data_IF_861561308905
#
_entry.id   IF_861561308905
#
_cell.length_a   1.000
_cell.length_b   1.000
_cell.length_c   1.000
_cell.angle_alpha   90.00
_cell.angle_beta   90.00
_cell.angle_gamma   90.00
#
_symmetry.space_group_name_H-M   'P 1'
#
loop_
_entity.id
_entity.type
_entity.pdbx_description
1 polymer ?
#
# COMPACT_ATOMS: atom_id res chain seq x y z
N UNK A 1 -22.55 12.66 -4.82
CA UNK A 1 -22.89 11.83 -3.96
C UNK A 1 -22.78 11.06 -3.26
N UNK A 2 -22.14 11.29 -1.50
CA UNK A 2 -21.58 10.23 -1.37
C UNK A 2 -22.53 8.70 -0.64
N UNK A 3 -22.02 7.95 -1.42
CA UNK A 3 -22.13 6.19 -1.51
C UNK A 3 -21.45 5.38 -1.16
N UNK A 4 -21.85 4.33 0.19
CA UNK A 4 -20.90 3.38 0.83
C UNK A 4 -21.49 1.91 0.31
N UNK A 5 -21.04 1.22 -0.20
CA UNK A 5 -21.47 -0.53 -1.03
C UNK A 5 -21.08 -1.24 0.56
N UNK A 6 -20.15 -1.19 1.55
CA UNK A 6 -20.00 -1.26 2.64
C UNK A 6 -19.61 -1.21 3.50
N UNK A 7 -20.13 -0.84 4.90
CA UNK A 7 -18.99 -0.74 6.30
C UNK A 7 -19.58 -1.96 7.41
N UNK A 8 -18.43 -2.25 8.09
CA UNK A 8 -18.50 -3.27 9.37
C UNK A 8 -17.34 -3.21 10.23
N UNK A 9 -17.30 -3.34 11.32
CA UNK A 9 -16.43 -3.99 12.13
C UNK A 9 -15.24 -4.46 11.95
N UNK A 10 -14.02 -4.27 11.57
CA UNK A 10 -13.30 -5.36 11.84
C UNK A 10 -12.90 -6.13 12.95
N UNK A 11 -12.74 -7.46 13.70
CA UNK A 11 -12.40 -8.32 14.37
C UNK A 11 -11.33 -7.56 15.17
N UNK A 12 -11.21 -7.31 16.71
CA UNK A 12 -10.32 -7.03 17.24
C UNK A 12 -9.10 -7.98 17.13
N UNK A 13 -7.58 -7.80 17.91
CA UNK A 13 -7.02 -8.51 17.56
C UNK A 13 -6.60 -8.38 19.07
N UNK A 14 -6.67 -10.23 19.21
CA UNK A 14 -6.18 -10.49 21.22
C UNK A 14 -5.23 -9.84 22.01
N UNK A 15 -5.00 -9.36 21.29
CA UNK A 15 -3.15 -8.42 22.28
C UNK A 15 -3.76 -7.05 22.55
N UNK A 16 -5.19 -6.77 21.83
CA UNK A 16 -5.32 -5.79 22.54
C UNK A 16 -6.43 -5.30 23.80
N UNK A 17 -6.63 -4.33 24.44
CA UNK A 17 -7.26 -4.45 25.37
C UNK A 17 -9.28 -4.39 25.05
N UNK A 18 -9.77 -4.64 25.58
CA UNK A 18 -11.58 -5.16 25.45
C UNK A 18 -12.05 -3.31 25.36
N UNK A 19 -11.25 -2.38 26.09
CA UNK A 19 -11.75 -0.93 25.91
C UNK A 19 -11.52 -0.20 24.60
N UNK A 20 -10.06 -0.66 23.70
CA UNK A 20 -10.11 -0.29 22.75
C UNK A 20 -11.02 0.05 21.46
N UNK A 21 -11.21 0.97 21.28
CA UNK A 21 -12.17 0.91 20.07
C UNK A 21 -12.00 -0.03 18.51
N UNK A 22 -12.90 -0.89 18.28
CA UNK A 22 -12.46 -1.54 16.80
C UNK A 22 -12.74 -0.78 15.43
N UNK A 23 -11.83 -0.55 14.74
CA UNK A 23 -11.73 -0.30 13.19
C UNK A 23 -12.83 -0.85 12.80
N UNK A 24 -13.11 0.38 11.32
CA UNK A 24 -14.21 0.35 10.58
C UNK A 24 -13.80 0.32 9.13
N UNK A 25 -13.96 -1.25 8.74
CA UNK A 25 -13.84 -1.19 7.18
C UNK A 25 -14.91 -0.72 6.40
N UNK A 26 -14.34 0.22 5.26
CA UNK A 26 -15.52 0.65 4.37
C UNK A 26 -15.22 0.36 3.49
N UNK A 27 -16.08 0.35 2.14
CA UNK A 27 -16.29 0.17 0.84
C UNK A 27 -16.77 1.44 0.03
N UNK A 28 -16.19 2.52 -0.27
CA UNK A 28 -16.82 3.10 -0.77
C UNK A 28 -17.05 3.00 -2.55
N UNK A 29 -18.78 3.11 -2.89
CA UNK A 29 -19.13 2.88 -4.33
C UNK A 29 -17.95 3.76 -5.14
N UNK A 30 -17.77 5.03 -5.09
CA UNK A 30 -16.84 5.77 -5.80
C UNK A 30 -15.62 5.98 -5.47
N UNK A 31 -14.93 5.82 -6.22
CA UNK A 31 -13.19 5.24 -6.14
C UNK A 31 -12.68 7.18 -5.60
N UNK A 32 -13.21 8.11 -6.56
CA UNK A 32 -13.27 9.55 -6.31
C UNK A 32 -13.06 9.73 -4.95
N UNK A 33 -14.52 9.62 -4.47
CA UNK A 33 -15.32 10.17 -3.31
C UNK A 33 -13.80 9.69 -2.32
N UNK A 34 -13.64 8.33 -1.84
CA UNK A 34 -12.44 7.42 -1.08
C UNK A 34 -11.14 8.36 -1.15
N UNK A 35 -10.64 9.03 -2.44
CA UNK A 35 -9.64 9.60 -2.62
C UNK A 35 -9.54 11.60 -2.17
N UNK A 36 -10.94 11.75 -2.52
CA UNK A 36 -11.10 13.05 -1.90
C UNK A 36 -11.13 12.80 0.04
N UNK A 37 -11.53 12.14 0.44
CA UNK A 37 -11.75 11.99 1.64
C UNK A 37 -10.38 11.31 2.54
N UNK A 38 -9.26 10.68 2.29
CA UNK A 38 -8.11 10.66 2.31
C UNK A 38 -7.40 11.84 2.41
N UNK A 39 -7.65 12.78 1.53
CA UNK A 39 -6.82 14.26 0.84
C UNK A 39 -7.71 15.34 1.92
N UNK A 40 -8.38 15.23 2.58
CA UNK A 40 -9.02 16.12 3.06
C UNK A 40 -8.63 15.90 4.54
N UNK A 41 -7.93 15.27 4.67
CA UNK A 41 -6.68 15.00 6.04
C UNK A 41 -5.37 16.09 6.01
N UNK A 42 -5.30 17.32 4.81
CA UNK A 42 -4.41 18.45 4.86
C UNK A 42 -4.96 19.34 6.10
N UNK A 43 -3.78 19.88 6.33
CA UNK A 43 -4.19 20.61 7.29
C UNK A 43 -5.39 22.11 6.94
N UNK A 44 -5.99 22.37 5.92
CA UNK A 44 -6.94 22.93 5.61
C UNK A 44 -8.55 22.34 5.62
N UNK A 45 -8.62 21.38 5.78
CA UNK A 45 -9.63 20.47 6.53
C UNK A 45 -10.11 19.54 7.23
N UNK A 46 -10.09 20.21 8.33
CA UNK A 46 -9.90 19.33 9.59
C UNK A 46 -11.36 18.92 10.17
N UNK A 47 -11.33 17.75 10.51
CA UNK A 47 -12.53 17.22 10.46
C UNK A 47 -13.35 17.99 11.98
N UNK A 48 -14.99 18.14 12.10
CA UNK A 48 -15.62 18.70 12.88
C UNK A 48 -15.29 18.34 14.39
N UNK A 49 -15.51 19.55 15.49
CA UNK A 49 -14.94 18.99 16.73
C UNK A 49 -14.96 17.41 16.89
N UNK A 50 -16.33 17.43 16.75
CA UNK A 50 -17.00 16.19 17.31
C UNK A 50 -16.40 14.67 16.40
N UNK A 51 -15.65 15.07 15.18
CA UNK A 51 -14.67 13.98 14.52
C UNK A 51 -13.29 13.90 14.54
N UNK A 52 -12.75 14.78 15.41
CA UNK A 52 -11.43 14.97 15.44
C UNK A 52 -10.37 13.71 15.91
N UNK A 53 -11.32 13.11 16.98
CA UNK A 53 -10.55 12.07 17.03
C UNK A 53 -10.59 10.62 15.84
N UNK A 54 -11.18 11.22 15.06
CA UNK A 54 -11.42 9.58 14.31
C UNK A 54 -10.21 10.00 13.10
N UNK A 55 -9.12 8.92 12.82
CA UNK A 55 -8.19 8.41 12.01
C UNK A 55 -8.71 8.02 10.93
N UNK A 56 -8.87 8.77 9.55
CA UNK A 56 -9.05 7.78 8.10
C UNK A 56 -7.73 7.24 7.63
N UNK A 57 -7.51 6.23 7.12
CA UNK A 57 -6.59 5.35 6.85
C UNK A 57 -6.62 4.36 5.57
N UNK A 58 -5.99 4.56 4.53
CA UNK A 58 -5.86 3.62 3.25
C UNK A 58 -6.01 1.76 3.92
N UNK A 59 -7.05 1.28 3.30
CA UNK A 59 -6.87 -0.20 3.66
C UNK A 59 -5.60 -0.55 2.81
N UNK A 60 -4.64 -0.99 3.39
CA UNK A 60 -3.23 -1.77 2.69
C UNK A 60 -2.55 -3.15 2.83
N UNK A 61 -2.57 -3.93 1.88
CA UNK A 61 -2.21 -5.23 2.35
C UNK A 61 -0.72 -5.15 3.09
N UNK A 62 -0.30 -6.16 4.31
CA UNK A 62 0.52 -6.15 5.06
C UNK A 62 1.96 -6.02 4.55
N UNK A 63 1.91 -6.87 3.27
CA UNK A 63 3.14 -6.56 1.89
C UNK A 63 3.92 -4.94 1.98
N UNK A 64 2.34 -4.35 1.34
CA UNK A 64 2.39 -3.28 0.71
C UNK A 64 3.32 -2.23 2.13
N UNK A 65 2.29 -2.17 3.07
CA UNK A 65 2.74 -1.61 4.37
C UNK A 65 4.09 -1.53 4.88
N UNK A 66 4.84 -2.91 4.53
CA UNK A 66 6.38 -3.13 5.53
C UNK A 66 7.59 -2.71 4.15
N UNK A 67 6.93 -2.84 2.82
CA UNK A 67 8.01 -2.63 1.96
C UNK A 67 8.07 -0.97 2.02
N UNK A 68 6.91 -0.20 2.71
CA UNK A 68 7.09 1.31 2.61
C UNK A 68 7.00 2.13 1.35
N UNK A 69 6.22 1.29 0.30
CA UNK A 69 6.83 1.77 -1.01
C UNK A 69 5.54 2.71 -0.90
N UNK A 70 6.05 4.15 -1.40
CA UNK A 70 5.38 5.39 -1.40
C UNK A 70 4.49 5.39 -2.81
N UNK A 71 3.47 4.64 -3.04
CA UNK A 71 2.51 4.25 -3.79
C UNK A 71 1.33 4.82 -3.88
N UNK A 72 0.23 5.55 -4.38
CA UNK A 72 -0.78 5.97 -4.34
C UNK A 72 -1.80 5.27 -5.65
N UNK A 73 -3.60 5.17 -5.30
CA UNK A 73 -3.89 5.01 -6.64
C UNK A 73 -4.45 6.58 -6.73
N UNK A 74 -4.47 7.04 -8.30
CA UNK A 74 -5.32 7.92 -8.72
C UNK A 74 -6.44 7.86 -9.50
N UNK A 75 -7.02 8.83 -9.32
CA UNK A 75 -8.33 9.08 -10.44
C UNK A 75 -8.23 9.76 -11.64
N UNK A 76 -7.97 9.46 -12.80
CA UNK A 76 -8.94 8.00 -13.07
C UNK A 76 -7.46 7.21 -12.61
N UNK A 77 -7.89 5.93 -12.48
CA UNK A 77 -7.60 4.64 -12.34
C UNK A 77 -5.97 4.60 -12.87
N UNK A 78 -4.91 5.07 -12.05
CA UNK A 78 -3.47 4.82 -12.27
C UNK A 78 -2.75 4.81 -11.07
N UNK A 79 -1.77 4.09 -11.08
CA UNK A 79 -0.47 4.07 -10.41
C UNK A 79 0.10 5.09 -10.46
N UNK A 80 0.29 6.00 -9.06
CA UNK A 80 1.25 6.87 -9.14
C UNK A 80 2.24 6.39 -7.93
N UNK A 81 3.60 6.64 -8.53
CA UNK A 81 4.80 6.05 -7.62
C UNK A 81 5.88 7.34 -7.55
N UNK A 82 5.72 7.48 -5.90
CA UNK A 82 6.54 8.40 -5.18
C UNK A 82 8.40 7.86 -5.09
N UNK A 83 8.93 8.54 -6.37
CA UNK A 83 10.90 7.53 -6.25
C UNK A 83 12.14 9.20 -6.39
N UNK A 84 13.12 8.98 -5.72
CA UNK A 84 13.96 10.09 -5.99
C UNK A 84 13.13 11.61 -6.32
N UNK A 85 12.13 12.07 -5.35
CA UNK A 85 11.25 12.88 -5.53
C UNK A 85 10.34 13.30 -6.46
N UNK A 86 10.61 12.71 -7.61
CA UNK A 86 9.62 12.34 -8.82
C UNK A 86 8.82 11.20 -8.63
N UNK A 87 7.42 11.98 -9.32
CA UNK A 87 6.11 11.10 -9.15
C UNK A 87 5.81 10.10 -10.45
N UNK A 88 6.06 9.14 -10.51
CA UNK A 88 5.49 8.46 -11.98
C UNK A 88 3.96 7.89 -11.94
N UNK A 89 3.45 7.64 -12.78
CA UNK A 89 2.64 7.47 -13.22
C UNK A 89 2.18 6.07 -14.40
N UNK A 90 1.76 5.42 -14.05
CA UNK A 90 1.11 3.85 -14.66
C UNK A 90 -0.33 4.02 -14.79
N UNK A 91 -1.07 3.92 -16.14
CA UNK A 91 -1.96 3.90 -16.23
C UNK A 91 -2.88 2.55 -16.60
N UNK A 92 -2.30 1.55 -16.27
CA UNK A 92 -2.19 -0.11 -16.19
C UNK A 92 -1.30 -0.64 -15.80
N UNK A 93 -1.76 -2.29 -15.65
CA UNK A 93 -0.79 -3.05 -15.39
C UNK A 93 0.77 -3.15 -16.11
N UNK A 94 0.66 -3.30 -17.40
CA UNK A 94 2.07 -3.38 -18.23
C UNK A 94 2.78 -2.39 -18.13
N UNK A 95 2.43 -0.93 -17.91
CA UNK A 95 3.40 0.18 -17.43
C UNK A 95 3.67 0.52 -16.07
N UNK A 96 2.81 -0.68 -15.27
CA UNK A 96 3.37 -0.82 -14.12
C UNK A 96 4.69 -1.32 -13.45
N UNK A 97 4.60 -2.23 -14.47
CA UNK A 97 5.60 -3.74 -14.68
C UNK A 97 6.93 -3.15 -15.16
N UNK A 98 6.60 -2.46 -16.54
CA UNK A 98 7.82 -1.71 -17.00
C UNK A 98 8.50 -1.03 -16.36
N UNK A 99 7.45 -0.42 -15.41
CA UNK A 99 8.11 1.31 -14.70
C UNK A 99 9.06 0.06 -13.47
N UNK A 100 8.60 -0.69 -12.69
CA UNK A 100 9.23 -1.10 -11.61
C UNK A 100 10.09 -2.13 -12.04
N UNK A 101 10.53 -2.77 -13.58
CA UNK A 101 11.22 -3.73 -13.86
C UNK A 101 12.16 -3.07 -14.52
N UNK A 102 12.36 -1.63 -14.57
CA UNK A 102 12.94 -0.67 -15.02
C UNK A 102 13.66 0.04 -13.71
N UNK A 103 13.62 -0.09 -12.71
CA UNK A 103 13.80 0.12 -10.79
C UNK A 103 14.23 -1.13 -10.43
N UNK A 104 14.56 -2.59 -11.02
CA UNK A 104 15.11 -3.25 -10.20
C UNK A 104 13.99 -4.09 -8.92
N UNK A 105 12.92 -3.43 -8.86
CA UNK A 105 11.97 -3.63 -7.71
C UNK A 105 11.10 -5.12 -7.94
N UNK A 106 11.02 -5.22 -9.58
CA UNK A 106 10.71 -6.83 -9.38
C UNK A 106 11.67 -7.31 -10.40
N UNK A 107 12.01 -8.61 -10.04
CA UNK A 107 12.53 -9.78 -10.87
C UNK A 107 11.11 -9.90 -11.99
N UNK A 108 11.18 -9.72 -13.22
CA UNK A 108 10.22 -10.44 -14.30
C UNK A 108 9.89 -11.41 -13.66
N UNK A 109 8.44 -11.58 -13.65
CA UNK A 109 7.46 -12.67 -13.52
C UNK A 109 7.66 -13.08 -15.19
N UNK A 110 8.35 -13.59 -16.14
CA UNK A 110 8.35 -14.02 -17.19
C UNK A 110 8.16 -15.53 -16.84
N UNK A 111 7.20 -15.93 -16.07
CA UNK A 111 6.23 -17.04 -15.85
C UNK A 111 5.38 -17.26 -16.70
N UNK A 112 6.05 -18.32 -18.10
CA UNK A 112 4.87 -18.55 -18.89
C UNK A 112 3.70 -19.38 -18.50
N UNK A 113 2.62 -18.42 -18.83
CA UNK A 113 1.09 -19.09 -18.54
C UNK A 113 0.78 -20.19 -19.34
N UNK A 114 1.38 -21.42 -18.69
CA UNK A 114 1.27 -23.01 -19.10
C UNK A 114 -0.45 -22.95 -17.74
N UNK A 115 -1.43 -23.15 -18.49
CA UNK A 115 -2.44 -23.52 -17.67
C UNK A 115 -2.23 -24.65 -16.74
N UNK A 116 -2.20 -24.21 -15.43
CA UNK A 116 -2.35 -24.76 -14.34
C UNK A 116 -2.19 -24.15 -13.06
N UNK A 117 -3.81 -24.06 -12.18
CA UNK A 117 -3.46 -23.49 -11.22
C UNK A 117 -2.50 -24.25 -10.35
N UNK A 118 -1.94 -23.94 -9.32
CA UNK A 118 -1.59 -24.60 -8.02
C UNK A 118 -1.28 -23.45 -7.00
N UNK A 119 -1.50 -23.74 -6.48
CA UNK A 119 -1.14 -22.85 -4.86
C UNK A 119 0.08 -21.68 -4.81
N UNK A 120 0.14 -20.50 -4.97
CA UNK A 120 0.58 -19.62 -4.54
C UNK A 120 1.51 -20.14 -3.31
N UNK A 121 2.29 -21.34 -3.21
CA UNK A 121 3.51 -21.02 -2.03
C UNK A 121 4.64 -21.56 -2.69
N UNK A 122 5.97 -20.18 -2.78
CA UNK A 122 6.67 -20.32 -3.06
C UNK A 122 7.17 -19.44 -2.27
N UNK A 123 8.67 -19.63 -0.89
CA UNK A 123 8.95 -18.61 -0.17
C UNK A 123 9.83 -18.09 -0.82
N UNK A 124 9.59 -16.60 -0.61
CA UNK A 124 10.64 -15.15 -1.09
C UNK A 124 12.09 -15.82 -0.15
N UNK A 125 13.18 -16.20 -0.65
CA UNK A 125 14.63 -15.95 0.08
C UNK A 125 14.86 -14.79 -0.16
N UNK A 126 15.24 -13.80 1.18
CA UNK A 126 15.74 -12.55 1.08
C UNK A 126 17.08 -12.97 0.78
N UNK A 127 17.66 -12.63 -0.25
CA UNK A 127 19.17 -12.53 -0.42
C UNK A 127 19.73 -11.32 0.48
N UNK A 128 20.20 -11.90 1.51
CA UNK A 128 21.16 -10.53 2.30
C UNK A 128 22.71 -10.52 2.02
N UNK A 129 22.65 -9.56 1.26
CA UNK A 129 23.83 -8.89 1.04
C UNK A 129 24.49 -9.25 2.10
N UNK A 130 25.50 -9.65 2.48
CA UNK A 130 26.40 -9.77 3.25
C UNK A 130 27.57 -8.40 3.36
N UNK A 131 27.40 -7.52 4.05
CA UNK A 131 28.32 -6.17 4.41
C UNK A 131 29.48 -7.15 4.85
N UNK A 132 30.71 -6.86 3.77
CA UNK A 132 32.12 -7.56 3.86
C UNK A 132 32.34 -6.29 4.49
N UNK A 133 32.56 -6.35 5.91
CA UNK A 133 33.57 -5.38 6.94
C UNK A 133 34.64 -5.32 6.39
N UNK A 134 35.50 -4.81 5.92
CA UNK A 134 36.89 -4.45 5.38
C UNK A 134 37.65 -4.24 7.19
N UNK A 135 38.01 -4.98 7.69
CA UNK A 135 39.03 -4.58 8.80
C UNK A 135 40.40 -4.40 8.18
N UNK A 136 40.53 -3.04 7.57
CA UNK A 136 42.09 -2.48 8.01
C UNK A 136 42.61 -2.44 9.26
N UNK A 137 43.32 -3.33 9.87
CA UNK A 137 44.36 -2.89 11.35
C UNK A 137 45.79 -2.80 10.36
N UNK A 138 46.20 -1.61 10.36
CA UNK A 138 47.30 -1.68 10.36
C UNK A 138 48.19 -0.70 11.43
N UNK A 139 48.91 -1.18 12.08
CA UNK A 139 49.87 -0.81 13.08
C UNK A 139 50.97 -2.35 13.33
#
# INVERSE_FOLDING_TARGET
>A
MLLMDRAHRVAKPQHLPTSTPRDVLTKMHYFHVKDTLLHSKKPQHELPEKYRPIHIFTDLSAETRNRKIPYRWGFPIKLLILRERKTYAATDAEAGIQLLSSWAITTAITENRTNNRAPLILEWQVVRHSKTSKNSSDK
#
